data_IF_997939152858
#
_entry.id   IF_997939152858
#
_cell.length_a   1.000
_cell.length_b   1.000
_cell.length_c   1.000
_cell.angle_alpha   90.00
_cell.angle_beta   90.00
_cell.angle_gamma   90.00
#
_symmetry.space_group_name_H-M   'P 1'
#
loop_
_entity.id
_entity.type
_entity.pdbx_description
1 polymer ?
#
# COMPACT_ATOMS: atom_id res chain seq x y z
N UNK A 1 41.89 72.45 -26.95
CA UNK A 1 41.28 71.70 -26.94
C UNK A 1 41.66 70.38 -27.22
N UNK A 2 41.33 69.52 -25.66
CA UNK A 2 41.43 68.16 -25.85
C UNK A 2 39.95 67.16 -24.98
N UNK A 3 38.88 66.67 -25.83
CA UNK A 3 37.72 66.37 -25.67
C UNK A 3 38.17 64.69 -24.75
N UNK A 4 37.58 64.45 -23.76
CA UNK A 4 37.89 63.34 -23.48
C UNK A 4 36.61 62.46 -23.70
N UNK A 5 36.78 61.34 -23.77
CA UNK A 5 35.97 60.49 -24.53
C UNK A 5 35.14 60.39 -23.43
N UNK A 6 33.43 60.06 -23.43
CA UNK A 6 32.23 59.95 -22.33
C UNK A 6 32.87 58.55 -22.17
N UNK A 7 32.93 58.01 -21.10
CA UNK A 7 32.69 56.34 -20.42
C UNK A 7 30.87 56.43 -20.82
N UNK A 8 30.49 55.41 -21.56
CA UNK A 8 29.50 54.58 -21.62
C UNK A 8 29.30 54.26 -20.55
N UNK A 9 28.54 54.23 -19.35
CA UNK A 9 28.15 53.26 -18.40
C UNK A 9 27.53 52.27 -18.77
N UNK A 10 28.34 51.15 -17.78
CA UNK A 10 28.28 49.63 -18.61
C UNK A 10 26.75 49.13 -17.98
N UNK A 11 25.70 49.37 -18.24
CA UNK A 11 24.29 49.37 -17.09
C UNK A 11 24.05 47.75 -17.34
N UNK A 12 24.71 46.96 -18.13
CA UNK A 12 24.41 45.28 -18.94
C UNK A 12 24.58 44.61 -17.62
N UNK A 13 25.54 44.24 -16.93
CA UNK A 13 26.31 43.43 -15.81
C UNK A 13 25.15 43.04 -14.73
N UNK A 14 24.71 43.78 -14.04
CA UNK A 14 23.75 43.17 -13.17
C UNK A 14 22.32 42.71 -13.25
N UNK A 15 21.75 42.86 -14.78
CA UNK A 15 20.61 42.55 -14.87
C UNK A 15 20.87 40.83 -15.58
N UNK A 16 21.79 40.72 -16.06
CA UNK A 16 22.33 39.37 -17.06
C UNK A 16 22.84 38.35 -15.48
N UNK A 17 23.15 39.01 -14.76
CA UNK A 17 23.17 38.10 -13.44
C UNK A 17 22.35 37.48 -12.95
N UNK A 18 21.51 38.90 -13.01
CA UNK A 18 20.15 38.93 -11.99
C UNK A 18 19.87 37.40 -12.88
N UNK A 19 19.07 37.46 -14.22
CA UNK A 19 18.65 36.35 -15.20
C UNK A 19 19.33 35.19 -15.35
N UNK A 20 20.29 35.20 -15.20
CA UNK A 20 21.33 33.95 -14.99
C UNK A 20 20.99 33.05 -13.59
N UNK A 21 20.88 34.03 -12.19
CA UNK A 21 20.82 33.53 -10.96
C UNK A 21 19.27 32.82 -10.94
N UNK A 22 18.28 33.18 -11.54
CA UNK A 22 16.99 32.97 -11.93
C UNK A 22 16.75 31.93 -12.58
N UNK A 23 17.06 31.55 -13.72
CA UNK A 23 17.55 30.64 -14.57
C UNK A 23 17.82 29.28 -13.79
N UNK A 24 19.14 29.31 -13.17
CA UNK A 24 19.79 28.64 -12.82
C UNK A 24 19.04 28.53 -10.89
N UNK A 25 18.30 29.01 -10.72
CA UNK A 25 17.08 28.49 -9.30
C UNK A 25 16.50 27.65 -9.80
N UNK A 26 15.88 27.50 -10.95
CA UNK A 26 14.40 27.58 -11.84
C UNK A 26 14.78 26.07 -11.70
N UNK A 27 16.53 26.01 -12.95
CA UNK A 27 16.76 24.57 -12.90
C UNK A 27 16.96 23.75 -11.80
N UNK A 28 17.17 24.01 -10.89
CA UNK A 28 17.47 23.35 -9.37
C UNK A 28 16.88 22.88 -9.18
N UNK A 29 15.34 23.80 -8.83
CA UNK A 29 14.06 23.40 -8.68
C UNK A 29 13.15 22.51 -9.18
N UNK A 30 13.55 22.39 -10.55
CA UNK A 30 13.02 21.43 -11.82
C UNK A 30 13.46 19.99 -11.32
N UNK A 31 15.17 20.40 -11.43
CA UNK A 31 16.01 19.15 -11.24
C UNK A 31 15.27 18.20 -10.17
N UNK A 32 15.40 19.21 -8.82
CA UNK A 32 15.41 18.42 -7.67
C UNK A 32 13.87 17.62 -7.41
N UNK A 33 12.78 18.48 -8.18
CA UNK A 33 11.49 17.83 -8.17
C UNK A 33 11.32 16.68 -9.01
N UNK A 34 12.39 16.19 -10.26
CA UNK A 34 12.51 15.49 -10.97
C UNK A 34 13.13 14.12 -10.15
N UNK A 35 14.13 14.40 -9.27
CA UNK A 35 14.64 13.36 -8.73
C UNK A 35 13.51 12.72 -7.71
N UNK A 36 12.62 13.40 -6.74
CA UNK A 36 11.95 13.22 -5.93
C UNK A 36 11.01 12.68 -6.75
N UNK A 37 10.65 12.65 -7.63
CA UNK A 37 9.19 11.64 -8.76
C UNK A 37 9.77 10.52 -8.59
N UNK A 38 10.64 10.53 -9.22
CA UNK A 38 11.58 9.53 -9.52
C UNK A 38 11.96 8.21 -8.26
N UNK A 39 12.27 8.88 -7.54
CA UNK A 39 12.55 8.15 -5.75
C UNK A 39 11.12 7.84 -5.82
N UNK A 40 9.60 8.46 -5.49
CA UNK A 40 9.04 7.70 -5.19
C UNK A 40 8.64 6.60 -6.66
N UNK A 41 8.87 6.81 -7.55
CA UNK A 41 8.22 6.02 -8.93
C UNK A 41 8.89 4.37 -8.28
N UNK A 42 10.43 4.73 -7.82
CA UNK A 42 11.13 3.55 -7.49
C UNK A 42 10.63 2.81 -6.38
N UNK A 43 9.97 3.65 -5.59
CA UNK A 43 9.82 3.19 -4.02
C UNK A 43 8.17 2.60 -4.27
N UNK A 44 7.13 2.95 -4.82
CA UNK A 44 5.82 2.02 -5.26
C UNK A 44 6.57 0.86 -6.34
N UNK A 45 7.09 1.00 -7.03
CA UNK A 45 7.55 0.12 -7.70
C UNK A 45 8.33 -1.14 -6.82
N UNK A 46 8.73 -0.71 -5.86
CA UNK A 46 9.52 -1.89 -4.86
C UNK A 46 8.37 -2.49 -4.00
N UNK A 47 7.40 -1.78 -3.63
CA UNK A 47 6.28 -1.44 -2.73
C UNK A 47 5.17 -2.88 -3.83
N UNK A 48 5.13 -2.61 -5.16
CA UNK A 48 4.52 -3.50 -6.03
C UNK A 48 4.67 -4.64 -6.36
N UNK A 49 6.29 -4.50 -6.04
CA UNK A 49 7.04 -5.50 -6.49
C UNK A 49 7.31 -6.99 -5.10
N UNK A 50 6.84 -6.09 -4.01
CA UNK A 50 6.27 -7.03 -2.72
C UNK A 50 5.34 -7.22 -2.67
N UNK A 51 4.51 -6.43 -2.89
CA UNK A 51 2.67 -7.13 -3.08
C UNK A 51 2.65 -8.27 -3.93
N UNK A 52 3.24 -8.61 -5.09
CA UNK A 52 3.30 -9.62 -6.21
C UNK A 52 4.03 -10.61 -5.71
N UNK A 53 4.95 -10.61 -4.91
CA UNK A 53 5.64 -11.42 -4.34
C UNK A 53 4.59 -12.34 -2.98
N UNK A 54 4.17 -11.41 -2.45
CA UNK A 54 3.14 -11.93 -1.37
C UNK A 54 2.18 -12.15 -1.68
N UNK A 55 1.45 -11.70 -2.95
CA UNK A 55 0.17 -12.34 -3.70
C UNK A 55 0.48 -14.06 -4.40
N UNK A 56 1.77 -14.04 -5.03
CA UNK A 56 2.01 -15.22 -5.61
C UNK A 56 2.56 -16.39 -4.59
N UNK A 57 2.83 -16.05 -3.24
CA UNK A 57 2.98 -16.99 -1.83
C UNK A 57 1.97 -17.64 -1.94
N UNK A 58 0.77 -16.22 -1.69
CA UNK A 58 -0.57 -16.61 -1.01
C UNK A 58 -1.22 -17.85 -2.09
N UNK A 59 -1.18 -17.43 -3.62
CA UNK A 59 -1.63 -18.78 -4.61
C UNK A 59 -0.75 -19.92 -4.52
N UNK A 60 0.55 -19.60 -4.18
CA UNK A 60 1.18 -21.29 -3.96
C UNK A 60 0.68 -22.12 -3.39
N UNK A 61 0.53 -21.14 -1.87
CA UNK A 61 -0.07 -21.55 -0.13
C UNK A 61 -1.47 -22.27 -0.96
N UNK A 62 -2.41 -21.59 -1.25
CA UNK A 62 -3.45 -22.21 -1.93
C UNK A 62 -3.85 -23.04 -2.26
N UNK A 63 -3.10 -22.75 -3.02
CA UNK A 63 -3.37 -24.33 -4.62
C UNK A 63 -2.57 -25.33 -4.06
N UNK A 64 -1.63 -25.40 -3.11
CA UNK A 64 -0.79 -26.81 -1.74
C UNK A 64 -1.07 -27.60 -1.66
N UNK A 65 -0.53 -28.46 -0.84
CA UNK A 65 -1.13 -29.49 0.11
C UNK A 65 -1.57 -28.58 1.18
N UNK A 66 -2.47 -29.57 2.37
CA UNK A 66 -2.50 -29.17 3.78
C UNK A 66 -0.86 -28.57 4.29
N UNK A 67 -0.46 -28.51 5.20
CA UNK A 67 0.75 -27.74 5.57
C UNK A 67 1.77 -27.35 4.79
N UNK A 68 1.53 -26.76 3.10
CA UNK A 68 2.53 -26.28 2.33
C UNK A 68 2.37 -24.52 3.21
N UNK A 69 3.95 -24.24 2.87
CA UNK A 69 4.35 -23.05 3.65
C UNK A 69 5.42 -22.37 2.85
N UNK A 70 4.89 -21.32 2.51
CA UNK A 70 5.65 -19.93 2.02
C UNK A 70 6.11 -18.72 3.16
N UNK A 71 7.34 -18.18 2.84
CA UNK A 71 7.77 -16.96 3.84
C UNK A 71 8.34 -15.59 2.60
N UNK A 72 7.66 -14.61 3.62
CA UNK A 72 8.14 -13.43 2.11
C UNK A 72 8.43 -12.46 3.16
N UNK A 73 9.27 -11.52 3.04
CA UNK A 73 9.70 -10.96 3.54
C UNK A 73 9.00 -9.30 3.04
N UNK A 74 8.33 -8.26 3.77
CA UNK A 74 7.85 -7.35 3.24
C UNK A 74 7.93 -6.54 3.75
N UNK A 75 8.18 -5.14 3.56
CA UNK A 75 8.53 -3.84 4.04
C UNK A 75 7.31 -2.40 3.63
N UNK A 76 7.23 -1.91 4.54
CA UNK A 76 6.41 -0.65 4.79
C UNK A 76 7.05 0.50 4.34
N UNK A 77 7.57 0.69 3.24
CA UNK A 77 8.12 2.31 3.20
C UNK A 77 7.92 3.49 3.40
N UNK A 78 8.41 4.64 3.35
CA UNK A 78 7.80 5.48 2.68
C UNK A 78 8.21 6.03 1.32
N UNK A 79 7.16 6.09 0.85
CA UNK A 79 7.14 6.57 -0.49
C UNK A 79 7.02 7.98 -0.71
N UNK A 80 8.18 9.01 -1.15
CA UNK A 80 7.89 10.68 -1.26
C UNK A 80 7.12 11.23 0.05
N UNK A 81 5.54 11.74 -0.08
CA UNK A 81 4.99 12.35 1.12
C UNK A 81 3.79 10.98 1.78
N UNK A 82 4.11 9.44 1.02
CA UNK A 82 3.31 8.53 1.03
C UNK A 82 4.16 7.87 2.02
N UNK A 83 3.76 7.72 3.83
CA UNK A 83 4.28 6.73 4.54
C UNK A 83 3.08 5.39 4.38
N UNK A 84 3.69 4.74 4.20
CA UNK A 84 3.17 3.07 4.12
C UNK A 84 2.94 2.47 5.81
N UNK A 85 1.93 2.40 6.35
CA UNK A 85 1.42 1.97 7.48
C UNK A 85 0.81 0.71 7.91
N UNK A 86 0.62 -0.32 6.95
CA UNK A 86 0.02 -1.21 7.02
C UNK A 86 -0.52 -2.32 5.97
N UNK A 87 -0.72 -3.26 5.89
CA UNK A 87 -1.30 -3.86 4.48
C UNK A 87 -2.63 -4.58 4.93
N UNK A 88 -3.20 -4.67 4.31
CA UNK A 88 -4.99 -5.17 4.08
C UNK A 88 -4.84 -6.64 3.05
N UNK A 89 -5.32 -8.07 3.76
CA UNK A 89 -6.09 -8.62 3.08
C UNK A 89 -7.54 -8.66 2.54
N UNK A 90 -8.12 -8.41 1.56
CA UNK A 90 -9.59 -7.65 1.38
C UNK A 90 -9.94 -8.98 0.77
N UNK A 91 -10.82 -9.53 0.78
CA UNK A 91 -11.67 -10.22 0.13
C UNK A 91 -13.28 -9.29 -0.36
N UNK A 92 -13.39 -9.27 -1.79
CA UNK A 92 -14.69 -8.96 -1.90
C UNK A 92 -15.57 -9.74 -2.41
N UNK A 93 -16.66 -10.18 -2.25
CA UNK A 93 -17.82 -10.51 -3.13
C UNK A 93 -18.76 -10.72 -3.96
N UNK A 94 -18.37 -8.98 -3.71
CA UNK A 94 -19.49 -8.14 -5.24
C UNK A 94 -18.88 -7.83 -5.90
N UNK A 95 -18.56 -7.90 -7.62
CA UNK A 95 -17.32 -7.78 -8.49
C UNK A 95 -17.68 -6.47 -8.71
N UNK A 96 -18.39 -5.63 -8.56
CA UNK A 96 -18.31 -4.06 -8.22
C UNK A 96 -16.93 -3.75 -7.90
N UNK A 97 -16.32 -4.32 -6.68
CA UNK A 97 -15.51 -3.91 -5.92
C UNK A 97 -14.41 -4.43 -6.33
N UNK A 98 -14.26 -5.07 -7.88
CA UNK A 98 -13.14 -5.77 -8.38
C UNK A 98 -12.65 -5.23 -9.31
N UNK A 99 -12.94 -4.09 -9.53
CA UNK A 99 -12.24 -3.43 -10.76
C UNK A 99 -11.15 -3.24 -11.19
N UNK A 100 -9.93 -3.58 -10.00
CA UNK A 100 -8.67 -3.45 -10.08
C UNK A 100 -8.28 -5.14 -10.48
N UNK A 101 -8.88 -6.06 -10.26
CA UNK A 101 -8.91 -7.14 -10.55
C UNK A 101 -9.32 -7.68 -12.04
N UNK A 102 -8.71 -7.73 -12.74
CA UNK A 102 -8.93 -7.78 -14.19
C UNK A 102 -9.15 -9.73 -14.26
N UNK A 103 -10.39 -10.29 -14.68
CA UNK A 103 -10.45 -11.96 -14.65
C UNK A 103 -11.51 -12.11 -13.81
N UNK A 104 -11.77 -11.77 -12.46
CA UNK A 104 -12.73 -12.23 -11.36
C UNK A 104 -13.93 -11.93 -11.43
N UNK A 105 -14.58 -13.18 -11.96
CA UNK A 105 -16.37 -13.20 -12.25
C UNK A 105 -16.23 -14.02 -11.21
N UNK A 106 -17.13 -12.81 -10.09
CA UNK A 106 -17.92 -12.79 -8.96
C UNK A 106 -17.28 -12.50 -7.62
N UNK A 107 -15.82 -12.34 -7.46
CA UNK A 107 -15.18 -12.27 -6.21
C UNK A 107 -13.97 -12.27 -6.50
N UNK A 108 -13.01 -11.28 -5.52
CA UNK A 108 -11.63 -10.98 -5.58
C UNK A 108 -10.95 -10.81 -4.00
N UNK A 109 -9.80 -11.64 -3.75
CA UNK A 109 -8.86 -11.00 -3.28
C UNK A 109 -7.82 -10.19 -3.48
N UNK A 110 -7.73 -9.16 -2.52
CA UNK A 110 -6.94 -8.30 -2.83
C UNK A 110 -5.80 -7.88 -1.73
N UNK A 111 -4.45 -7.91 -1.76
CA UNK A 111 -3.15 -7.35 -1.21
C UNK A 111 -3.47 -5.84 -1.34
N UNK A 112 -3.41 -5.11 -0.78
CA UNK A 112 -3.67 -3.63 -0.36
C UNK A 112 -3.14 -3.01 0.36
N UNK A 113 -1.84 -2.60 -0.13
CA UNK A 113 -1.10 -1.46 1.20
C UNK A 113 -1.82 -0.47 1.14
N UNK A 114 -1.44 0.22 2.75
CA UNK A 114 -2.07 1.54 3.33
C UNK A 114 -1.46 2.88 3.80
N UNK A 115 -1.23 4.19 3.23
CA UNK A 115 -0.59 5.16 3.97
C UNK A 115 -1.55 6.21 4.64
N UNK A 116 -1.51 6.97 5.30
CA UNK A 116 -1.74 7.97 5.57
C UNK A 116 -1.69 9.14 4.42
N UNK A 117 -2.91 9.82 4.69
CA UNK A 117 -3.21 10.70 3.87
C UNK A 117 -2.48 11.89 4.24
N UNK A 118 -1.31 12.46 3.02
CA UNK A 118 -0.61 13.73 3.61
C UNK A 118 -1.47 15.12 3.99
N UNK A 119 -2.56 14.97 3.14
CA UNK A 119 -3.62 16.25 3.39
C UNK A 119 -4.79 16.44 4.86
N UNK A 120 -4.98 14.43 4.96
CA UNK A 120 -5.96 14.42 6.15
C UNK A 120 -5.22 13.55 7.56
N UNK A 121 -5.07 14.20 8.57
CA UNK A 121 -4.34 13.57 9.67
C UNK A 121 -4.77 12.29 10.10
N UNK A 122 -6.39 11.56 9.91
CA UNK A 122 -6.88 11.10 10.27
C UNK A 122 -7.26 9.85 9.06
N UNK A 123 -6.86 10.48 8.18
CA UNK A 123 -7.22 9.30 6.87
C UNK A 123 -5.72 8.72 6.50
N UNK A 124 -6.49 7.39 5.84
CA UNK A 124 -5.91 6.52 5.39
C UNK A 124 -6.30 6.22 3.88
N UNK A 125 -5.35 6.62 3.11
CA UNK A 125 -5.92 5.76 1.84
C UNK A 125 -4.89 4.43 1.42
N UNK A 126 -5.69 3.81 0.05
CA UNK A 126 -5.15 2.68 -0.30
C UNK A 126 -4.40 3.17 -1.92
N UNK A 127 -2.63 2.67 -1.78
CA UNK A 127 -1.75 2.71 -2.86
C UNK A 127 -2.24 2.24 -4.31
N UNK A 128 -3.06 2.62 -4.79
CA UNK A 128 -4.01 1.94 -5.59
C UNK A 128 -2.58 1.28 -6.91
N UNK A 129 -1.32 1.93 -7.39
CA UNK A 129 -0.41 1.58 -8.25
C UNK A 129 0.10 -0.12 -7.58
N UNK A 130 -0.07 -0.43 -6.07
CA UNK A 130 0.70 -1.19 -5.47
C UNK A 130 -0.34 -2.27 -5.08
N UNK A 131 -1.73 -2.55 -5.81
CA UNK A 131 -2.49 -3.18 -4.72
C UNK A 131 -2.38 -4.31 -6.19
N UNK A 132 -2.32 -5.87 -5.32
CA UNK A 132 -2.17 -6.98 -5.89
C UNK A 132 -3.59 -7.89 -5.92
N UNK A 133 -3.83 -8.40 -6.90
CA UNK A 133 -5.20 -9.47 -7.41
C UNK A 133 -4.50 -10.67 -6.68
N UNK A 134 -5.33 -11.65 -5.73
CA UNK A 134 -4.92 -12.78 -5.54
C UNK A 134 -6.13 -13.63 -6.55
N UNK A 135 -5.81 -14.61 -7.10
CA UNK A 135 -6.68 -15.19 -7.84
C UNK A 135 -6.13 -16.87 -6.78
N UNK A 136 -7.49 -16.97 -5.78
CA UNK A 136 -7.59 -17.81 -4.88
C UNK A 136 -9.41 -17.95 -4.69
N UNK A 137 -9.33 -18.96 -4.21
CA UNK A 137 -10.81 -19.41 -3.99
C UNK A 137 -11.76 -18.37 -2.74
N UNK A 138 -12.81 -18.08 -2.97
CA UNK A 138 -13.45 -17.34 -1.95
C UNK A 138 -13.72 -17.82 -0.97
N UNK A 139 -13.67 -19.26 -0.60
CA UNK A 139 -13.81 -20.22 0.83
C UNK A 139 -12.70 -20.47 1.25
N UNK A 140 -11.60 -19.78 1.18
CA UNK A 140 -10.41 -19.43 1.65
C UNK A 140 -10.42 -18.56 2.71
N UNK A 141 -10.09 -19.10 3.94
CA UNK A 141 -9.94 -17.94 5.01
C UNK A 141 -8.75 -17.32 5.37
N UNK A 142 -8.32 -16.29 5.20
CA UNK A 142 -7.64 -16.11 5.95
C UNK A 142 -7.48 -15.95 7.58
N UNK A 143 -6.45 -16.28 8.38
CA UNK A 143 -6.40 -16.67 9.71
C UNK A 143 -4.78 -16.11 10.36
N UNK A 144 -5.20 -15.68 11.49
CA UNK A 144 -4.20 -15.57 12.34
C UNK A 144 -3.44 -16.54 12.72
N UNK A 145 -2.01 -16.49 13.06
CA UNK A 145 -1.47 -17.82 13.81
C UNK A 145 -1.08 -17.72 15.04
N UNK A 146 -1.18 -18.83 15.69
CA UNK A 146 -0.24 -18.17 17.26
C UNK A 146 0.84 -17.90 17.02
N UNK A 147 1.24 -16.93 18.53
CA UNK A 147 2.08 -16.45 18.05
C UNK A 147 2.56 -15.39 17.25
N UNK A 148 2.05 -14.99 16.25
CA UNK A 148 2.67 -13.93 15.45
C UNK A 148 1.98 -12.82 15.88
N UNK A 149 2.22 -11.52 15.25
CA UNK A 149 1.30 -10.23 14.57
C UNK A 149 0.03 -10.02 14.46
N UNK A 150 -0.83 -10.06 15.15
CA UNK A 150 -2.48 -9.61 15.36
C UNK A 150 -2.54 -9.13 14.68
N UNK A 151 -3.99 -10.08 13.21
CA UNK A 151 -4.50 -9.45 12.50
C UNK A 151 -5.99 -8.78 12.45
N UNK A 152 -6.32 -7.46 12.55
CA UNK A 152 -7.19 -7.29 12.78
C UNK A 152 -8.52 -7.48 11.40
N UNK A 153 -9.77 -7.53 12.19
CA UNK A 153 -10.79 -8.06 11.34
C UNK A 153 -11.45 -7.15 10.47
N UNK A 154 -11.16 -5.97 10.63
CA UNK A 154 -11.27 -4.38 10.45
C UNK A 154 -10.65 -3.88 9.60
N UNK A 155 -10.72 -3.21 8.10
CA UNK A 155 -10.09 -2.03 7.76
C UNK A 155 -8.84 -0.89 8.42
N UNK A 156 -8.96 -1.03 9.55
CA UNK A 156 -8.71 0.20 10.66
C UNK A 156 -7.15 -0.52 10.92
N UNK A 157 -6.28 0.56 11.09
CA UNK A 157 -4.81 0.38 11.53
C UNK A 157 -4.99 0.82 13.43
N UNK A 158 -5.63 1.42 13.54
CA UNK A 158 -6.34 1.49 15.01
C UNK A 158 -6.99 1.33 16.01
N UNK A 159 -7.28 1.16 17.14
CA UNK A 159 -7.67 0.10 18.26
C UNK A 159 -8.94 0.74 18.18
N UNK A 160 -8.66 2.16 18.59
CA UNK A 160 -10.05 3.36 19.14
C UNK A 160 -10.99 3.42 17.62
N UNK A 161 -11.95 2.98 17.57
CA UNK A 161 -13.11 3.55 16.84
C UNK A 161 -12.76 3.60 15.08
N UNK A 162 -13.27 2.08 14.82
CA UNK A 162 -13.17 1.89 13.46
C UNK A 162 -14.33 3.07 11.98
N UNK A 163 -14.02 4.49 11.90
CA UNK A 163 -14.35 4.88 11.28
C UNK A 163 -14.59 4.61 9.59
N UNK A 164 -14.96 3.75 8.40
CA UNK A 164 -14.74 3.28 7.58
C UNK A 164 -14.56 4.23 6.35
N UNK A 165 -14.91 5.59 6.46
CA UNK A 165 -14.77 6.40 5.86
C UNK A 165 -13.26 7.12 5.45
N UNK A 166 -12.44 7.27 6.94
CA UNK A 166 -11.21 7.31 7.28
C UNK A 166 -10.19 6.05 6.18
N UNK A 167 -10.76 5.23 6.08
CA UNK A 167 -10.07 3.91 5.40
C UNK A 167 -9.98 4.13 4.04
N UNK A 168 -11.11 5.14 3.61
CA UNK A 168 -11.63 5.22 2.24
C UNK A 168 -12.34 3.69 1.60
N UNK A 169 -13.06 3.37 2.53
CA UNK A 169 -14.00 2.33 2.37
C UNK A 169 -15.12 2.15 2.69
N UNK A 170 -16.37 2.22 1.79
CA UNK A 170 -17.65 2.91 1.80
C UNK A 170 -18.69 1.89 2.99
N UNK A 171 -19.41 2.42 3.75
CA UNK A 171 -20.17 1.36 4.84
C UNK A 171 -21.13 0.13 3.95
N UNK A 172 -21.31 0.43 2.59
CA UNK A 172 -21.98 -0.27 2.15
C UNK A 172 -20.78 -2.08 1.67
N UNK A 173 -19.42 -1.31 1.61
CA UNK A 173 -18.54 -2.41 1.45
C UNK A 173 -18.01 -3.30 2.58
N UNK A 174 -18.19 -2.44 3.79
CA UNK A 174 -17.61 -3.05 5.36
C UNK A 174 -18.43 -1.95 5.79
N UNK A 175 -19.22 -3.06 6.64
CA UNK A 175 -20.20 -2.24 8.42
C UNK A 175 -19.36 -2.69 9.38
N UNK A 176 -18.75 -1.60 10.28
CA UNK A 176 -18.24 -1.66 11.49
C UNK A 176 -19.16 -2.91 12.73
N UNK A 177 -20.59 -1.87 12.54
CA UNK A 177 -22.12 -3.18 13.52
C UNK A 177 -21.94 -4.43 13.14
N UNK A 178 -21.31 -4.45 11.87
CA UNK A 178 -21.74 -6.20 11.22
C UNK A 178 -20.45 -6.23 10.33
N UNK A 179 -18.87 -6.95 10.88
CA UNK A 179 -18.01 -6.57 10.21
C UNK A 179 -17.86 -8.07 9.12
N UNK A 180 -18.68 -9.21 9.79
CA UNK A 180 -18.58 -10.25 9.03
C UNK A 180 -19.78 -10.67 8.00
N UNK A 181 -20.94 -9.42 8.01
CA UNK A 181 -22.13 -9.80 7.59
C UNK A 181 -22.11 -8.67 5.84
N UNK A 182 -21.18 -8.04 5.65
CA UNK A 182 -20.86 -7.33 4.53
C UNK A 182 -20.33 -7.90 3.04
N UNK A 183 -20.65 -7.31 1.63
CA UNK A 183 -19.73 -8.00 0.50
C UNK A 183 -18.22 -8.10 0.90
N UNK A 184 -17.94 -7.60 2.02
CA UNK A 184 -16.48 -7.95 1.86
C UNK A 184 -15.32 -8.40 3.43
N UNK A 185 -14.47 -9.22 3.61
CA UNK A 185 -14.17 -9.80 5.07
C UNK A 185 -12.79 -9.29 4.48
N UNK A 186 -12.12 -8.74 5.90
CA UNK A 186 -10.93 -7.69 6.00
C UNK A 186 -9.64 -8.86 7.37
N UNK A 187 -8.84 -8.95 6.87
CA UNK A 187 -8.29 -9.10 7.97
C UNK A 187 -6.65 -7.94 7.59
N UNK A 188 -6.08 -6.83 8.38
CA UNK A 188 -5.22 -6.00 8.32
C UNK A 188 -4.59 -6.07 9.78
N UNK A 189 -3.03 -6.28 9.10
CA UNK A 189 -1.89 -6.02 9.34
C UNK A 189 -1.01 -4.71 9.61
N UNK A 190 -1.05 -4.49 10.95
CA UNK A 190 -0.32 -2.88 11.18
C UNK A 190 0.71 -2.76 11.54
N UNK A 191 1.59 -1.83 11.16
CA UNK A 191 2.67 -1.27 11.35
C UNK A 191 3.04 -0.04 12.04
N UNK A 192 2.70 -0.31 12.88
CA UNK A 192 2.73 1.41 13.54
C UNK A 192 4.16 1.79 13.87
N UNK A 193 5.05 0.87 14.38
CA UNK A 193 5.70 0.77 15.04
C UNK A 193 7.15 -0.25 14.17
N UNK A 194 6.60 -1.32 13.11
CA UNK A 194 7.22 -2.12 12.50
C UNK A 194 6.92 -1.92 11.25
N UNK A 195 8.41 -1.74 10.61
CA UNK A 195 8.76 -1.33 9.01
C UNK A 195 9.25 -2.43 8.25
N UNK A 196 8.95 -3.69 8.68
CA UNK A 196 9.48 -4.69 7.99
C UNK A 196 9.28 -5.87 8.59
N UNK A 197 8.41 -6.71 7.89
CA UNK A 197 7.71 -8.25 8.69
C UNK A 197 8.07 -9.51 8.15
N UNK A 198 8.54 -10.44 8.50
CA UNK A 198 8.74 -11.82 7.65
C UNK A 198 7.22 -12.44 8.25
N UNK A 199 6.63 -12.71 6.94
CA UNK A 199 5.18 -13.16 7.09
C UNK A 199 5.52 -14.42 6.20
N UNK A 200 4.90 -15.40 6.93
CA UNK A 200 4.88 -17.08 6.61
C UNK A 200 3.18 -17.08 6.89
N UNK A 201 3.20 -17.92 5.53
CA UNK A 201 1.48 -18.61 5.08
C UNK A 201 2.12 -20.40 5.11
N UNK A 202 0.62 -20.43 5.86
CA UNK A 202 0.75 -21.88 5.79
C UNK A 202 -0.83 -22.38 5.56
N UNK A 203 -0.64 -23.33 4.66
CA UNK A 203 -2.08 -23.71 4.71
C UNK A 203 -2.57 -24.87 5.73
N UNK A 204 -3.46 -24.21 5.77
CA UNK A 204 -4.46 -25.66 6.97
C UNK A 204 -5.82 -25.82 6.56
N UNK A 205 -6.33 -26.81 7.08
CA UNK A 205 -7.66 -27.52 6.49
C UNK A 205 -8.13 -26.88 8.03
N UNK A 206 -9.97 -27.02 7.44
CA UNK A 206 -10.70 -26.42 8.95
C UNK A 206 -12.14 -27.52 8.66
N UNK A 207 -12.34 -28.20 9.40
CA UNK A 207 -13.41 -28.82 9.10
C UNK A 207 -15.26 -27.29 9.68
N UNK A 208 -15.79 -26.74 9.20
CA UNK A 208 -16.33 -26.11 9.10
C UNK A 208 -18.07 -26.38 8.98
N UNK A 209 -18.60 -26.46 9.64
CA UNK A 209 -20.19 -26.94 9.45
C UNK A 209 -20.18 -28.50 8.49
N UNK A 210 -19.06 -29.56 8.63
CA UNK A 210 -19.24 -30.28 8.20
C UNK A 210 -18.55 -30.58 6.58
N UNK A 211 -18.06 -29.31 6.61
CA UNK A 211 -17.18 -29.26 5.12
C UNK A 211 -15.87 -28.81 5.54
N UNK A 212 -14.71 -29.48 4.82
CA UNK A 212 -13.37 -29.17 4.59
C UNK A 212 -13.76 -27.87 4.33
N UNK A 213 -12.62 -26.64 4.82
CA UNK A 213 -12.74 -25.49 3.95
C UNK A 213 -11.05 -25.23 4.08
N UNK A 214 -10.56 -24.52 3.17
CA UNK A 214 -8.97 -24.43 2.95
C UNK A 214 -9.11 -23.27 4.02
N UNK A 215 -7.80 -22.99 5.01
CA UNK A 215 -7.52 -21.92 5.35
C UNK A 215 -6.17 -21.10 5.03
N UNK A 216 -5.62 -20.10 5.06
CA UNK A 216 -4.07 -19.62 5.31
C UNK A 216 -3.87 -19.25 6.84
N UNK A 217 -2.99 -19.35 6.96
CA UNK A 217 -2.58 -19.32 8.30
C UNK A 217 -1.56 -18.19 7.89
N UNK A 218 -1.59 -16.62 8.83
CA UNK A 218 -0.54 -15.89 8.57
C UNK A 218 0.22 -15.55 9.41
N UNK A 219 1.46 -15.82 9.59
CA UNK A 219 2.14 -15.37 10.82
C UNK A 219 2.90 -14.30 10.49
N UNK A 220 2.93 -13.25 10.86
CA UNK A 220 3.67 -11.77 10.53
C UNK A 220 4.85 -12.20 11.63
N UNK A 221 5.86 -11.80 11.76
CA UNK A 221 6.71 -11.69 12.60
C UNK A 221 7.57 -9.80 12.34
N UNK A 222 8.24 -9.70 13.33
CA UNK A 222 9.43 -8.38 12.82
C UNK A 222 10.68 -9.06 11.89
N UNK A 223 10.78 -8.44 10.96
CA UNK A 223 11.48 -8.47 10.20
C UNK A 223 13.04 -7.98 10.51
#
# INVERSE_FOLDING_TARGET
MRFAPKKKAQVSAPIELFVAIIILAMSLALGLKVIGDVEEGKCVATLKTQTQQLKNAMIDVALGSAGTTRTVYFSLPTCGDKKIDGLQFALYLDPAYCRLCQGNYGYCWQVIPVSKDPTQANRHIQVSDSISCVNMAGDIQIKECAGGLPLSNAPCFEESGCNPLDFGVLKSVWDPSTPDSGPSRWKTLSGTDIRSFKIKLTKTTELAAGAERGAIEVCAEKG
#
